data_IF_466775982111
#
_entry.id   IF_466775982111
#
_cell.length_a   1.000
_cell.length_b   1.000
_cell.length_c   1.000
_cell.angle_alpha   90.00
_cell.angle_beta   90.00
_cell.angle_gamma   90.00
#
_symmetry.space_group_name_H-M   'P 1'
#
loop_
_entity.id
_entity.type
_entity.pdbx_description
1 polymer ?
#
# COMPACT_ATOMS: atom_id res chain seq x y z
N UNK A 1 -43.70 26.05 22.31
CA UNK A 1 -44.29 26.96 21.12
C UNK A 1 -42.69 27.64 20.81
N UNK A 2 -41.89 26.44 20.36
CA UNK A 2 -40.45 26.93 20.06
C UNK A 2 -40.24 28.46 19.59
N UNK A 3 -39.04 28.52 19.89
CA UNK A 3 -38.03 29.69 19.09
C UNK A 3 -36.88 28.72 18.86
N UNK A 4 -37.17 27.63 17.48
CA UNK A 4 -36.22 27.40 16.74
C UNK A 4 -34.71 28.23 16.11
N UNK A 5 -33.81 28.04 16.40
CA UNK A 5 -32.78 28.46 15.95
C UNK A 5 -32.48 28.28 14.14
N UNK A 6 -32.37 29.21 13.16
CA UNK A 6 -32.62 28.71 11.73
C UNK A 6 -30.74 28.13 11.51
N UNK A 7 -29.94 27.39 11.75
CA UNK A 7 -29.17 26.91 11.03
C UNK A 7 -29.33 27.27 9.91
N UNK A 8 -27.94 27.96 9.52
CA UNK A 8 -27.47 28.67 8.37
C UNK A 8 -27.80 27.01 7.04
N UNK A 9 -28.36 27.74 6.08
CA UNK A 9 -28.71 26.57 4.94
C UNK A 9 -27.66 26.86 3.69
N UNK A 10 -26.59 26.68 4.29
CA UNK A 10 -25.24 27.10 2.75
C UNK A 10 -24.22 26.39 2.94
N UNK A 11 -24.41 25.16 4.08
CA UNK A 11 -23.16 24.35 3.87
C UNK A 11 -23.19 22.61 3.03
N UNK A 12 -24.91 22.78 2.05
CA UNK A 12 -25.53 21.64 1.79
C UNK A 12 -24.74 21.62 0.10
N UNK A 13 -24.52 23.04 -1.02
CA UNK A 13 -24.47 23.08 -1.84
C UNK A 13 -22.87 22.81 -2.78
N UNK A 14 -21.82 22.10 -2.22
CA UNK A 14 -20.49 21.93 -2.67
C UNK A 14 -20.47 20.62 -3.28
N UNK A 15 -20.65 19.98 -2.78
CA UNK A 15 -20.24 17.67 -2.67
C UNK A 15 -21.20 17.63 -3.73
N UNK A 16 -22.71 17.92 -3.95
CA UNK A 16 -23.54 17.58 -4.72
C UNK A 16 -23.68 18.44 -6.09
N UNK A 17 -22.60 19.86 -6.39
CA UNK A 17 -22.29 20.30 -7.45
C UNK A 17 -21.15 20.00 -8.10
N UNK A 18 -20.05 19.09 -7.87
CA UNK A 18 -18.81 18.95 -8.06
C UNK A 18 -17.85 17.41 -8.32
N UNK A 19 -18.94 16.83 -7.07
CA UNK A 19 -18.21 15.58 -6.92
C UNK A 19 -17.09 15.63 -5.61
N UNK A 20 -17.04 14.27 -5.06
CA UNK A 20 -15.86 14.64 -4.03
C UNK A 20 -14.62 14.07 -4.47
N UNK A 21 -14.21 14.11 -5.82
CA UNK A 21 -12.78 14.15 -6.63
C UNK A 21 -12.45 15.73 -7.20
N UNK A 22 -13.76 16.36 -7.37
CA UNK A 22 -12.53 18.54 -7.51
C UNK A 22 -12.51 18.95 -6.46
N UNK A 23 -13.30 17.85 -4.82
CA UNK A 23 -13.08 18.55 -3.83
C UNK A 23 -11.63 18.13 -2.95
N UNK A 24 -11.33 17.15 -3.41
CA UNK A 24 -10.18 16.74 -3.12
C UNK A 24 -9.04 17.56 -3.88
N UNK A 25 -8.96 17.39 -5.23
CA UNK A 25 -8.17 18.36 -5.81
C UNK A 25 -7.82 19.77 -5.19
N UNK A 26 -9.00 20.95 -4.82
CA UNK A 26 -8.95 22.01 -4.37
C UNK A 26 -8.17 21.76 -2.72
N UNK A 27 -8.63 21.35 -2.49
CA UNK A 27 -7.71 20.99 -1.17
C UNK A 27 -6.29 20.82 -1.44
N UNK A 28 -6.07 19.75 -2.13
CA UNK A 28 -4.48 19.87 -2.70
C UNK A 28 -3.46 20.71 -2.94
N UNK A 29 -4.65 21.91 -3.77
CA UNK A 29 -3.83 23.25 -4.12
C UNK A 29 -4.13 23.94 -3.22
N UNK A 30 -4.82 24.06 -2.50
CA UNK A 30 -4.80 25.04 -1.00
C UNK A 30 -3.44 24.72 -0.20
N UNK A 31 -3.00 23.40 0.24
CA UNK A 31 -2.58 22.93 1.19
C UNK A 31 -0.95 23.47 0.13
N UNK A 32 -0.38 23.72 -0.71
CA UNK A 32 0.86 24.42 -1.17
C UNK A 32 1.04 25.70 -1.40
N UNK A 33 0.07 26.78 -1.21
CA UNK A 33 0.61 27.70 -0.83
C UNK A 33 1.09 28.45 0.09
N UNK A 34 1.45 27.65 0.97
CA UNK A 34 2.59 27.67 2.57
C UNK A 34 4.32 27.69 2.65
N UNK A 35 4.79 27.60 1.70
CA UNK A 35 6.15 27.27 1.52
C UNK A 35 7.04 28.06 0.70
N UNK A 36 7.33 29.20 1.23
CA UNK A 36 8.13 30.35 0.99
C UNK A 36 9.42 30.38 1.34
N UNK A 37 10.57 29.57 0.96
CA UNK A 37 12.25 29.37 1.06
C UNK A 37 13.09 30.54 0.33
N UNK A 38 13.98 30.52 1.00
CA UNK A 38 14.43 31.80 -0.02
C UNK A 38 15.14 31.35 -0.42
N UNK A 39 16.42 32.00 -1.43
CA UNK A 39 16.97 31.22 -3.00
C UNK A 39 18.04 31.29 -3.16
N UNK A 40 18.45 30.50 -2.34
CA UNK A 40 20.39 30.45 -1.93
C UNK A 40 21.32 29.31 -2.19
N UNK A 41 20.45 28.15 -2.36
CA UNK A 41 21.08 26.79 -2.69
C UNK A 41 20.31 26.08 -3.79
N UNK A 42 20.61 26.79 -5.04
CA UNK A 42 20.01 26.34 -6.67
C UNK A 42 21.12 25.78 -7.12
N UNK A 43 21.94 25.21 -6.91
CA UNK A 43 23.01 23.85 -7.60
C UNK A 43 23.19 22.65 -7.30
N UNK A 44 22.78 21.46 -8.08
CA UNK A 44 22.60 20.26 -7.81
C UNK A 44 21.43 19.37 -7.02
N UNK A 45 19.99 19.81 -7.95
CA UNK A 45 20.02 18.50 -8.03
C UNK A 45 18.59 19.02 -9.11
N UNK A 46 18.32 18.06 -10.25
CA UNK A 46 17.51 17.63 -11.20
C UNK A 46 16.62 17.34 -10.73
N UNK A 47 15.76 16.70 -9.53
CA UNK A 47 14.72 16.05 -8.99
C UNK A 47 13.92 17.11 -9.47
N UNK A 48 12.43 16.62 -10.07
CA UNK A 48 11.19 17.38 -10.58
C UNK A 48 10.39 16.17 -9.34
N UNK A 49 10.40 17.36 -7.87
CA UNK A 49 9.86 16.73 -7.20
C UNK A 49 8.28 16.54 -6.90
N UNK A 50 7.37 16.72 -8.33
CA UNK A 50 6.14 16.38 -8.63
C UNK A 50 6.02 15.72 -10.03
N UNK A 51 5.63 14.23 -9.76
CA UNK A 51 5.14 13.98 -10.84
C UNK A 51 3.80 14.07 -11.64
N UNK A 52 3.96 13.83 -13.18
CA UNK A 52 3.15 14.66 -13.78
C UNK A 52 1.58 13.55 -13.71
N UNK A 53 0.63 14.58 -14.59
CA UNK A 53 -0.76 14.05 -14.55
C UNK A 53 -0.69 12.19 -14.85
N UNK A 54 -0.25 12.16 -15.95
CA UNK A 54 -0.16 10.92 -16.88
C UNK A 54 0.96 9.86 -15.73
N UNK A 55 2.03 10.50 -15.33
CA UNK A 55 2.36 9.38 -14.46
C UNK A 55 1.66 9.05 -13.20
N UNK A 56 1.06 10.04 -12.85
CA UNK A 56 0.16 10.21 -11.11
C UNK A 56 -1.14 8.83 -11.61
N UNK A 57 -1.65 9.05 -13.12
CA UNK A 57 -2.36 7.92 -13.12
C UNK A 57 -2.03 6.55 -13.81
N UNK A 58 -0.80 6.21 -14.52
CA UNK A 58 -0.08 4.91 -14.46
C UNK A 58 0.28 4.57 -13.28
N UNK A 59 0.59 5.12 -12.47
CA UNK A 59 0.93 4.89 -11.07
C UNK A 59 -0.41 4.38 -10.12
N UNK A 60 -1.50 4.81 -10.19
CA UNK A 60 -2.45 4.78 -9.49
C UNK A 60 -3.21 3.57 -10.41
N UNK A 61 -3.08 3.38 -11.40
CA UNK A 61 -3.70 2.20 -11.92
C UNK A 61 -2.82 0.75 -11.65
N UNK A 62 -1.44 0.87 -11.87
CA UNK A 62 -0.89 0.02 -11.38
C UNK A 62 -1.03 -0.06 -9.76
N UNK A 63 -1.00 0.55 -9.28
CA UNK A 63 -1.25 0.43 -7.78
C UNK A 63 -2.81 -0.43 -7.09
N UNK A 64 -3.56 -0.22 -8.18
CA UNK A 64 -5.52 -0.48 -8.01
C UNK A 64 -4.90 -2.13 -8.67
N UNK A 65 -4.57 -1.77 -10.00
CA UNK A 65 -4.58 -3.19 -10.34
C UNK A 65 -3.94 -4.53 -9.27
N UNK A 66 -2.60 -4.19 -9.02
CA UNK A 66 -1.87 -5.31 -8.05
C UNK A 66 -2.10 -5.21 -6.62
N UNK A 67 -2.58 -4.27 -5.70
CA UNK A 67 -2.74 -3.79 -4.60
C UNK A 67 -1.48 -3.47 -4.00
N UNK A 68 -0.47 -3.31 -5.06
CA UNK A 68 0.86 -2.57 -4.38
C UNK A 68 1.72 -3.80 -4.66
N UNK A 69 1.56 -4.19 -5.09
CA UNK A 69 2.34 -5.50 -5.03
C UNK A 69 3.54 -5.62 -6.71
N UNK A 70 2.69 -5.00 -7.51
CA UNK A 70 3.37 -4.49 -8.88
C UNK A 70 3.30 -3.11 -9.33
N UNK A 71 4.06 -2.39 -8.90
CA UNK A 71 4.24 -1.22 -9.42
C UNK A 71 5.93 -0.97 -9.68
N UNK A 72 5.81 0.18 -11.02
CA UNK A 72 7.07 0.35 -11.56
C UNK A 72 7.60 1.78 -10.68
N UNK A 73 8.77 1.72 -10.59
CA UNK A 73 9.34 3.12 -10.29
C UNK A 73 9.14 4.24 -11.13
N UNK A 74 9.22 5.47 -10.60
CA UNK A 74 8.88 6.67 -11.31
C UNK A 74 10.43 7.29 -11.14
N UNK A 75 11.06 7.45 -12.37
CA UNK A 75 12.73 7.83 -12.23
C UNK A 75 12.38 9.12 -12.09
N UNK A 76 12.98 10.21 -11.28
CA UNK A 76 13.27 11.35 -11.20
C UNK A 76 12.12 12.35 -10.08
N UNK A 77 11.16 11.77 -9.58
CA UNK A 77 9.93 12.10 -8.45
C UNK A 77 10.50 11.41 -7.23
N UNK A 78 10.14 12.66 -6.07
CA UNK A 78 10.12 12.10 -4.76
C UNK A 78 9.87 10.42 -4.40
N UNK A 79 10.47 9.69 -3.92
CA UNK A 79 9.90 8.65 -3.08
C UNK A 79 8.85 8.05 -1.92
N UNK A 80 8.52 9.80 -1.60
CA UNK A 80 7.67 9.61 -0.32
C UNK A 80 6.74 9.36 -0.78
N UNK A 81 6.16 8.76 -0.11
CA UNK A 81 4.55 7.93 -0.42
C UNK A 81 4.31 7.18 -0.76
N UNK A 82 5.28 6.74 -1.79
CA UNK A 82 5.21 6.25 -3.22
C UNK A 82 5.25 4.87 -2.74
N UNK A 83 4.74 3.63 -3.31
CA UNK A 83 5.08 2.49 -3.75
C UNK A 83 5.99 1.80 -4.81
N UNK A 84 7.15 1.56 -3.99
CA UNK A 84 8.41 1.16 -5.66
C UNK A 84 9.29 0.17 -5.15
N UNK A 85 9.84 -0.33 -6.20
CA UNK A 85 10.56 -1.89 -6.18
C UNK A 85 11.77 -1.78 -4.92
N UNK A 86 11.54 -2.21 -4.46
CA UNK A 86 13.15 -2.46 -3.35
C UNK A 86 14.03 -3.82 -3.98
N UNK A 87 15.37 -3.60 -3.91
CA UNK A 87 16.11 -4.49 -4.20
C UNK A 87 16.10 -5.48 -3.05
N UNK A 88 16.10 -6.70 -3.28
CA UNK A 88 15.88 -7.36 -2.55
C UNK A 88 17.38 -8.13 -1.83
N UNK A 89 18.35 -7.84 -2.76
CA UNK A 89 19.97 -8.25 -2.08
C UNK A 89 20.53 -7.41 -1.40
N UNK A 90 20.06 -5.94 -1.70
CA UNK A 90 20.75 -5.07 -0.09
C UNK A 90 19.96 -5.76 1.42
N UNK A 91 18.99 -6.32 1.63
CA UNK A 91 18.41 -6.51 2.71
C UNK A 91 17.84 -7.86 2.55
N UNK A 92 18.05 -8.85 2.23
CA UNK A 92 17.56 -9.84 2.06
C UNK A 92 16.85 -10.80 3.59
N UNK A 93 17.78 -10.68 4.44
CA UNK A 93 17.78 -11.32 6.12
C UNK A 93 16.60 -10.41 6.58
N UNK A 94 16.50 -9.07 6.36
CA UNK A 94 15.44 -8.65 6.75
C UNK A 94 13.96 -8.65 5.92
N UNK A 95 14.04 -8.65 4.73
CA UNK A 95 12.70 -9.46 4.17
C UNK A 95 12.17 -10.74 4.33
N UNK A 96 13.39 -11.53 4.32
CA UNK A 96 12.92 -13.28 5.02
C UNK A 96 12.22 -12.93 6.60
N UNK A 97 12.81 -12.21 6.88
CA UNK A 97 11.98 -11.94 8.82
C UNK A 97 10.67 -11.30 8.43
N UNK A 98 10.66 -10.66 7.79
CA UNK A 98 8.91 -10.18 7.32
C UNK A 98 8.53 -11.08 6.57
N UNK A 99 9.02 -12.21 6.11
CA UNK A 99 7.89 -12.88 5.27
C UNK A 99 7.44 -13.80 6.40
N UNK A 100 8.64 -14.34 7.18
CA UNK A 100 8.26 -15.13 8.55
C UNK A 100 7.24 -14.51 9.58
N UNK A 101 7.63 -13.59 9.95
CA UNK A 101 6.63 -12.88 10.74
C UNK A 101 5.02 -12.99 10.18
N UNK A 102 5.10 -13.10 8.20
CA UNK A 102 3.93 -13.13 8.12
C UNK A 102 3.45 -14.47 8.14
N UNK A 103 4.08 -15.27 8.17
CA UNK A 103 3.13 -17.11 7.95
C UNK A 103 3.64 -17.26 9.83
N UNK A 104 4.57 -16.19 10.07
CA UNK A 104 4.01 -17.09 11.92
C UNK A 104 2.43 -16.69 12.44
N UNK A 105 2.36 -15.04 11.66
CA UNK A 105 0.59 -14.22 12.09
C UNK A 105 -0.12 -15.33 11.50
N UNK A 106 0.07 -16.39 10.72
CA UNK A 106 -0.70 -17.31 9.51
C UNK A 106 -1.00 -18.26 10.42
N UNK A 107 0.29 -19.08 10.69
CA UNK A 107 0.62 -20.44 11.16
C UNK A 107 -0.36 -19.99 12.91
N UNK A 108 -0.19 -18.62 13.60
CA UNK A 108 -0.73 -18.77 14.57
C UNK A 108 -2.45 -18.64 14.87
N UNK A 109 -3.12 -18.17 13.97
CA UNK A 109 -4.54 -17.70 13.34
C UNK A 109 -5.03 -18.67 13.45
N UNK A 110 -4.80 -19.67 12.47
CA UNK A 110 -5.60 -21.04 12.01
C UNK A 110 -4.79 -22.20 12.28
N UNK A 111 -3.71 -22.13 13.16
CA UNK A 111 -3.49 -23.15 14.14
C UNK A 111 -4.03 -24.72 14.41
N UNK A 112 -5.94 -24.15 14.58
CA UNK A 112 -6.63 -25.24 15.05
C UNK A 112 -7.34 -26.01 13.62
N UNK A 113 -6.91 -25.15 12.17
CA UNK A 113 -7.22 -25.87 11.23
C UNK A 113 -6.08 -27.03 10.66
N UNK A 114 -5.25 -27.02 11.38
CA UNK A 114 -4.04 -27.76 10.64
C UNK A 114 -3.20 -27.12 9.03
N UNK A 115 -3.78 -25.85 9.40
CA UNK A 115 -2.99 -24.92 8.51
C UNK A 115 -1.72 -24.30 8.54
N UNK A 116 -0.32 -24.94 8.18
CA UNK A 116 0.48 -24.90 9.00
C UNK A 116 1.63 -24.14 7.85
N UNK A 117 2.26 -23.46 7.57
CA UNK A 117 3.45 -22.43 6.25
C UNK A 117 4.82 -22.84 6.78
N UNK A 118 4.92 -23.01 5.77
CA UNK A 118 6.94 -23.04 6.17
C UNK A 118 7.65 -22.23 4.82
N UNK A 119 8.51 -21.08 5.74
CA UNK A 119 9.29 -20.04 4.74
C UNK A 119 10.19 -20.85 4.17
N UNK A 120 9.57 -20.91 2.37
CA UNK A 120 10.89 -21.21 1.10
C UNK A 120 12.01 -20.02 0.71
N UNK A 121 11.32 -18.87 0.16
CA UNK A 121 12.08 -17.77 -0.32
C UNK A 121 11.22 -16.19 -0.75
N UNK A 122 12.11 -15.48 -0.72
CA UNK A 122 11.33 -14.14 -0.72
C UNK A 122 11.56 -13.73 -2.75
N UNK A 123 10.28 -13.55 -3.31
CA UNK A 123 10.55 -13.68 -4.91
C UNK A 123 10.81 -11.48 -5.07
N UNK A 124 9.70 -10.94 -4.22
CA UNK A 124 9.65 -9.26 -4.87
C UNK A 124 9.27 -8.61 -3.28
N UNK A 125 9.60 -7.29 -3.38
CA UNK A 125 9.63 -6.39 -2.52
C UNK A 125 9.36 -5.27 -3.05
N UNK A 126 8.02 -4.43 -2.95
CA UNK A 126 7.92 -3.03 -2.69
C UNK A 126 7.80 -2.78 -1.40
N UNK A 127 7.96 -1.15 -1.74
CA UNK A 127 8.53 -0.85 -0.16
C UNK A 127 7.85 0.70 -0.31
N UNK A 128 6.90 1.11 0.85
CA UNK A 128 6.68 2.23 0.90
C UNK A 128 6.81 3.88 2.13
N UNK A 129 7.20 4.32 2.08
CA UNK A 129 7.77 5.18 3.51
C UNK A 129 6.32 6.19 3.74
N UNK A 130 6.05 6.07 5.06
CA UNK A 130 4.91 6.80 5.33
C UNK A 130 5.02 7.14 7.26
N UNK A 131 3.70 6.67 7.85
CA UNK A 131 4.20 6.86 9.25
C UNK A 131 4.72 5.37 9.32
N UNK A 132 6.16 4.78 9.02
CA UNK A 132 7.41 3.57 9.33
C UNK A 132 7.46 3.67 7.85
N UNK A 133 7.85 2.25 7.56
CA UNK A 133 7.88 1.60 6.03
C UNK A 133 6.97 0.12 6.00
N UNK A 134 6.11 0.72 5.05
CA UNK A 134 5.10 -0.95 4.55
C UNK A 134 6.10 -1.23 3.21
N UNK A 135 5.69 -3.25 3.47
CA UNK A 135 6.39 -3.37 2.96
C UNK A 135 5.46 -4.40 2.42
N UNK A 136 5.21 -4.81 0.78
CA UNK A 136 4.25 -5.51 0.12
C UNK A 136 5.64 -6.95 -0.32
N UNK A 137 5.42 -7.80 0.19
CA UNK A 137 5.87 -8.37 0.16
C UNK A 137 5.36 -9.87 -0.29
N UNK A 138 6.03 -10.55 -2.22
CA UNK A 138 5.99 -11.89 -2.69
C UNK A 138 6.51 -12.44 -2.04
N UNK A 139 6.37 -13.58 -1.78
CA UNK A 139 6.88 -15.02 -1.45
C UNK A 139 6.62 -16.27 -1.92
N UNK A 140 7.18 -17.37 -1.37
CA UNK A 140 6.85 -18.71 -1.77
C UNK A 140 6.80 -19.29 -0.16
N UNK A 141 6.02 -20.11 0.01
CA UNK A 141 6.08 -21.08 1.42
C UNK A 141 5.55 -22.37 1.02
N UNK A 142 6.18 -23.14 1.72
CA UNK A 142 5.47 -24.83 1.43
C UNK A 142 4.39 -24.67 2.43
N UNK A 143 3.06 -25.35 1.81
CA UNK A 143 1.50 -25.50 2.39
C UNK A 143 2.06 -27.16 3.32
N UNK A 144 2.28 -27.34 4.50
CA UNK A 144 2.18 -28.85 5.02
C UNK A 144 1.13 -28.74 5.33
N UNK A 145 -0.40 -27.98 5.29
CA UNK A 145 -1.98 -28.74 5.37
C UNK A 145 -1.98 -29.33 4.18
N UNK A 146 -1.55 -29.01 2.98
CA UNK A 146 -2.10 -29.33 2.07
C UNK A 146 -0.96 -30.12 0.97
N UNK A 147 -0.26 -31.13 1.89
CA UNK A 147 0.50 -32.43 1.42
C UNK A 147 2.15 -31.79 1.34
N UNK A 148 2.36 -30.52 1.39
CA UNK A 148 3.43 -30.12 1.22
C UNK A 148 4.15 -29.07 -0.14
N UNK A 149 2.45 -28.46 -0.81
CA UNK A 149 2.93 -27.72 -2.10
C UNK A 149 3.50 -26.49 -1.77
N UNK A 150 4.36 -26.10 -2.34
CA UNK A 150 5.08 -25.17 -2.63
C UNK A 150 4.32 -23.93 -3.43
N UNK A 151 3.41 -23.10 -2.82
CA UNK A 151 2.68 -22.11 -3.06
C UNK A 151 3.26 -20.60 -3.10
N UNK A 152 2.60 -19.45 -3.58
CA UNK A 152 3.55 -18.11 -3.67
C UNK A 152 2.13 -17.19 -3.05
N UNK A 153 2.79 -16.34 -2.37
CA UNK A 153 1.80 -15.76 -1.31
C UNK A 153 2.17 -14.53 -1.19
N UNK A 154 1.14 -13.72 -0.67
CA UNK A 154 1.62 -11.91 -0.53
C UNK A 154 1.03 -11.54 1.05
N UNK A 155 2.19 -10.51 1.04
CA UNK A 155 1.59 -9.97 2.67
C UNK A 155 2.04 -8.34 2.46
N UNK A 156 1.23 -7.56 3.25
CA UNK A 156 2.08 -6.80 3.74
C UNK A 156 2.26 -6.75 5.06
N UNK A 157 3.37 -6.32 5.86
CA UNK A 157 3.93 -5.87 6.86
C UNK A 157 4.20 -4.47 7.07
N UNK A 158 4.04 -4.32 8.07
CA UNK A 158 3.97 -2.09 8.52
C UNK A 158 5.29 -2.99 9.64
N UNK A 159 6.55 -2.17 9.02
CA UNK A 159 7.31 -1.55 9.99
C UNK A 159 7.52 -0.26 10.43
N UNK A 160 7.15 -0.26 12.01
CA UNK A 160 6.73 0.97 12.32
C UNK A 160 7.72 1.23 13.62
N UNK A 161 7.54 2.41 14.32
CA UNK A 161 8.14 2.86 15.52
C UNK A 161 8.59 1.94 16.58
N UNK A 162 8.05 1.57 16.89
CA UNK A 162 7.42 1.05 18.09
C UNK A 162 7.25 -0.81 18.10
N UNK A 163 6.65 -1.18 16.79
CA UNK A 163 6.57 -2.74 16.62
C UNK A 163 6.67 -2.93 15.14
N UNK A 164 6.20 -4.58 14.58
CA UNK A 164 6.55 -5.23 13.52
C UNK A 164 5.26 -5.77 12.92
N UNK A 165 4.25 -5.44 12.45
CA UNK A 165 3.09 -6.13 12.37
C UNK A 165 2.55 -6.85 10.62
N UNK A 166 2.52 -7.68 10.33
CA UNK A 166 1.97 -8.11 9.23
C UNK A 166 0.54 -8.27 9.56
N UNK A 167 -0.03 -6.71 8.31
CA UNK A 167 -1.39 -6.44 8.85
C UNK A 167 -1.96 -7.14 7.47
N UNK A 168 -1.75 -7.53 6.24
CA UNK A 168 -2.41 -8.78 5.37
C UNK A 168 -1.94 -10.04 5.01
N UNK A 169 -2.52 -11.10 4.24
CA UNK A 169 -2.24 -11.94 4.08
C UNK A 169 -2.88 -12.76 3.29
N UNK A 170 -2.38 -13.03 1.61
CA UNK A 170 -3.30 -14.20 0.54
C UNK A 170 -2.64 -14.93 -0.06
N UNK A 171 -3.00 -15.59 -0.23
CA UNK A 171 -2.35 -16.57 -1.12
C UNK A 171 -2.38 -15.53 -3.00
N UNK A 172 -0.99 -15.50 -3.69
CA UNK A 172 -1.34 -14.93 -5.16
C UNK A 172 -2.09 -14.94 -5.59
N UNK A 173 -3.56 -14.13 -6.12
CA UNK A 173 -4.11 -14.42 -7.07
C UNK A 173 -3.58 -15.20 -8.55
N UNK A 174 -4.07 -16.43 -9.13
CA UNK A 174 -3.66 -16.17 -10.74
C UNK A 174 -4.23 -15.15 -11.53
N UNK A 175 -2.84 -15.40 -12.91
CA UNK A 175 -2.75 -14.14 -13.55
C UNK A 175 -4.12 -13.71 -14.37
N UNK A 176 -4.77 -14.50 -14.21
CA UNK A 176 -6.11 -14.49 -15.61
C UNK A 176 -7.25 -14.14 -15.04
N UNK A 177 -7.06 -13.50 -13.26
CA UNK A 177 -8.39 -13.25 -12.59
C UNK A 177 -8.18 -11.89 -12.31
N UNK A 178 -7.18 -10.87 -13.17
CA UNK A 178 -7.50 -9.29 -13.03
C UNK A 178 -8.41 -8.87 -13.95
N UNK A 179 -8.98 -9.29 -14.19
CA UNK A 179 -9.83 -8.56 -15.46
C UNK A 179 -11.25 -8.67 -14.64
N UNK A 180 -10.91 -9.83 -13.99
CA UNK A 180 -12.88 -10.53 -13.17
C UNK A 180 -12.80 -9.50 -11.70
N UNK A 181 -13.62 -8.52 -11.36
CA UNK A 181 -13.59 -7.93 -10.24
C UNK A 181 -13.88 -8.69 -9.04
N UNK A 182 -13.32 -7.96 -8.32
CA UNK A 182 -13.67 -8.17 -7.10
C UNK A 182 -13.21 -9.39 -6.22
N UNK A 183 -13.74 -10.71 -7.27
CA UNK A 183 -14.13 -11.85 -6.72
C UNK A 183 -12.79 -13.06 -6.03
N UNK A 184 -11.61 -12.89 -7.10
CA UNK A 184 -10.57 -13.08 -6.81
C UNK A 184 -9.44 -13.15 -6.32
N UNK A 185 -9.73 -12.19 -5.22
CA UNK A 185 -8.96 -11.52 -4.22
C UNK A 185 -8.92 -11.75 -2.79
N UNK A 186 -9.28 -12.91 -2.70
CA UNK A 186 -9.48 -13.19 -1.14
C UNK A 186 -8.08 -13.25 -0.41
N UNK A 187 -7.88 -12.07 0.60
CA UNK A 187 -7.69 -12.45 1.83
C UNK A 187 -7.41 -13.27 3.08
N UNK A 188 -6.78 -14.19 3.52
CA UNK A 188 -7.04 -14.53 4.96
C UNK A 188 -7.27 -13.55 5.98
N UNK A 189 -6.33 -12.69 5.94
CA UNK A 189 -6.87 -11.30 6.90
C UNK A 189 -6.46 -9.68 5.81
N UNK A 190 -7.33 -9.27 6.26
CA UNK A 190 -7.19 -7.09 5.85
C UNK A 190 -7.24 -6.55 6.31
N UNK A 191 -5.88 -5.70 6.97
CA UNK A 191 -6.25 -4.57 8.10
C UNK A 191 -5.40 -3.50 7.77
N UNK A 192 -5.30 -3.44 6.47
CA UNK A 192 -4.21 -2.19 5.98
C UNK A 192 -5.31 -1.23 5.17
N UNK A 193 -6.64 -1.38 5.25
CA UNK A 193 -7.81 -0.23 4.70
C UNK A 193 -8.47 0.77 5.78
N UNK A 194 -7.86 0.92 7.18
CA UNK A 194 -8.10 1.37 7.75
C UNK A 194 -7.23 2.70 8.28
N UNK A 195 -7.37 3.76 8.34
CA UNK A 195 -6.18 4.83 8.48
C UNK A 195 -5.81 5.75 7.09
N UNK A 196 -6.65 5.86 6.50
CA UNK A 196 -6.25 7.32 5.57
C UNK A 196 -6.61 8.36 6.49
#
# INVERSE_FOLDING_TARGET
METDDPLTDDEMGLVELFGYDKLERELILRQNNFSLIPPQYSALNDFRDEMTPEEAYSYSEQVLKSDGFDVSGIPGVSCCHQIQPCNIDYNYDMYKRYSQLAIDEYNRRFKDANAELEFVKVLKVMGQASRGIRYYLTFMAKDLGDGGEIKTYQAVVLDGLDSKTANSFRLKPPEDDRDSGSHGRQWFWENHLCNG
#
